data_IF_282645143446
#
_entry.id   IF_282645143446
#
_cell.length_a   1.000
_cell.length_b   1.000
_cell.length_c   1.000
_cell.angle_alpha   90.00
_cell.angle_beta   90.00
_cell.angle_gamma   90.00
#
_symmetry.space_group_name_H-M   'P 1'
#
loop_
_entity.id
_entity.type
_entity.pdbx_description
1 polymer ?
#
# COMPACT_ATOMS: atom_id res chain seq x y z
N UNK A 1 15.09 -19.03 -9.12
CA UNK A 1 13.72 -18.05 -9.36
C UNK A 1 13.97 -16.96 -9.43
N UNK A 2 13.90 -16.03 -10.36
CA UNK A 2 13.89 -14.77 -10.31
C UNK A 2 12.83 -13.59 -9.41
N UNK A 3 13.45 -13.33 -8.58
CA UNK A 3 12.04 -12.24 -7.89
C UNK A 3 10.61 -11.71 -8.77
N UNK A 4 9.67 -11.75 -8.70
CA UNK A 4 8.93 -10.64 -9.19
C UNK A 4 9.26 -9.45 -9.42
N UNK A 5 8.56 -8.87 -10.43
CA UNK A 5 8.70 -7.62 -10.82
C UNK A 5 7.42 -6.80 -9.62
N UNK A 6 8.19 -5.60 -9.16
CA UNK A 6 7.35 -4.71 -8.29
C UNK A 6 6.21 -4.44 -9.13
N UNK A 7 5.49 -4.00 -7.79
CA UNK A 7 3.72 -3.68 -8.45
C UNK A 7 3.48 -2.21 -7.36
N UNK A 8 2.84 -1.29 -8.24
CA UNK A 8 2.73 -0.42 -7.82
C UNK A 8 1.13 -0.66 -7.36
N UNK A 9 1.03 -0.89 -5.88
CA UNK A 9 -0.64 -0.72 -4.77
C UNK A 9 -1.74 0.06 -5.44
N UNK A 10 -0.44 1.49 -4.96
CA UNK A 10 -1.47 3.30 -4.98
C UNK A 10 -0.42 3.41 -6.00
N UNK A 11 -0.90 4.14 -6.85
CA UNK A 11 -0.20 5.01 -7.71
C UNK A 11 -0.84 6.66 -8.29
N UNK A 12 -0.94 7.55 -7.25
CA UNK A 12 -1.28 9.19 -7.38
C UNK A 12 -0.69 9.54 -8.35
N UNK A 13 -0.97 10.50 -9.20
CA UNK A 13 0.04 11.20 -9.99
C UNK A 13 -0.71 12.19 -10.80
N UNK A 14 -0.48 13.86 -10.44
CA UNK A 14 -0.81 14.99 -11.11
C UNK A 14 -0.20 14.97 -12.36
N UNK A 15 -1.32 15.58 -13.43
CA UNK A 15 -0.16 16.25 -14.16
C UNK A 15 1.09 17.80 -14.15
N UNK A 16 0.83 18.17 -12.90
CA UNK A 16 2.01 19.19 -12.78
C UNK A 16 3.31 18.59 -11.82
N UNK A 17 3.22 17.40 -11.81
CA UNK A 17 4.46 16.12 -11.40
C UNK A 17 4.31 15.82 -10.27
N UNK A 18 3.53 16.37 -9.42
CA UNK A 18 3.43 15.69 -7.65
C UNK A 18 2.74 14.23 -7.86
N UNK A 19 3.64 13.48 -7.04
CA UNK A 19 3.56 12.06 -7.20
C UNK A 19 3.48 11.28 -6.19
N UNK A 20 2.72 10.43 -5.79
CA UNK A 20 3.14 9.33 -4.64
C UNK A 20 2.33 7.77 -4.86
N UNK A 21 3.56 7.15 -4.94
CA UNK A 21 3.35 5.67 -5.13
C UNK A 21 3.42 4.51 -3.76
N UNK A 22 3.22 3.90 -4.09
CA UNK A 22 3.28 2.64 -2.71
C UNK A 22 2.86 1.49 -3.64
N UNK A 23 4.58 1.57 -3.51
CA UNK A 23 5.29 0.13 -4.63
C UNK A 23 5.38 -1.39 -3.51
N UNK A 24 4.88 -2.17 -3.98
CA UNK A 24 5.30 -3.79 -3.28
C UNK A 24 6.33 -4.16 -3.87
N UNK A 25 7.74 -4.39 -3.24
CA UNK A 25 8.79 -4.89 -4.09
C UNK A 25 9.48 -6.49 -3.65
N UNK A 26 8.39 -6.88 -2.78
CA UNK A 26 8.91 -8.54 -2.61
C UNK A 26 8.18 -8.67 -0.96
N UNK A 27 8.91 -9.78 -0.62
CA UNK A 27 8.59 -10.27 0.84
C UNK A 27 9.51 -9.85 1.67
N UNK A 28 9.23 -9.78 3.19
CA UNK A 28 10.41 -8.92 4.12
C UNK A 28 11.15 -10.10 4.38
N UNK A 29 10.48 -11.28 4.67
CA UNK A 29 11.57 -12.65 4.93
C UNK A 29 11.17 -13.53 4.34
N UNK A 30 11.24 -13.90 3.10
CA UNK A 30 11.12 -15.52 2.21
C UNK A 30 11.25 -16.12 2.93
N UNK A 31 10.54 -17.00 2.80
CA UNK A 31 10.59 -18.21 3.67
C UNK A 31 10.77 -18.37 4.88
N UNK A 32 10.84 -17.62 5.80
CA UNK A 32 10.78 -17.17 7.34
C UNK A 32 9.62 -17.57 7.64
N UNK A 33 8.75 -18.22 8.47
CA UNK A 33 7.16 -18.21 8.39
C UNK A 33 6.38 -17.10 8.68
N UNK A 34 7.11 -16.50 9.72
CA UNK A 34 6.73 -15.25 10.73
C UNK A 34 6.94 -13.93 9.54
N UNK A 35 7.54 -14.04 8.61
CA UNK A 35 7.69 -12.85 8.07
C UNK A 35 7.56 -12.97 6.42
N UNK A 36 7.31 -14.27 6.26
CA UNK A 36 6.93 -14.71 4.64
C UNK A 36 5.94 -13.79 3.92
N UNK A 37 4.83 -13.85 4.55
CA UNK A 37 3.60 -12.88 4.31
C UNK A 37 3.92 -11.44 4.69
N UNK A 38 4.54 -10.96 4.99
CA UNK A 38 4.81 -10.01 5.24
C UNK A 38 5.67 -8.98 3.78
N UNK A 39 4.80 -7.88 3.53
CA UNK A 39 4.89 -7.45 1.99
C UNK A 39 6.08 -6.33 2.39
N UNK A 40 7.52 -6.10 1.74
CA UNK A 40 8.36 -4.99 1.92
C UNK A 40 7.56 -4.11 0.70
N UNK A 41 6.90 -2.72 1.10
CA UNK A 41 6.71 -1.92 0.30
C UNK A 41 7.84 -0.51 0.30
N UNK A 42 7.38 0.37 -0.18
CA UNK A 42 7.96 1.65 -0.46
C UNK A 42 7.12 2.62 -0.65
N UNK A 43 7.59 3.67 0.14
CA UNK A 43 6.05 4.86 -0.10
C UNK A 43 7.40 5.91 -0.99
N UNK A 44 6.80 5.93 -2.47
CA UNK A 44 7.82 7.31 -3.43
C UNK A 44 6.90 8.15 -3.44
N UNK A 45 7.66 9.84 -3.23
CA UNK A 45 7.02 10.80 -2.98
C UNK A 45 8.09 11.51 -3.61
N UNK A 46 7.65 12.25 -4.58
CA UNK A 46 8.49 13.16 -4.93
C UNK A 46 7.37 14.09 -5.58
N UNK A 47 7.55 15.75 -5.23
CA UNK A 47 6.32 16.96 -5.28
C UNK A 47 8.09 17.61 -5.71
N UNK A 48 7.41 19.31 -5.97
CA UNK A 48 8.47 20.56 -5.86
C UNK A 48 9.23 20.74 -4.32
N UNK A 49 8.86 19.90 -3.42
CA UNK A 49 9.67 20.28 -1.98
C UNK A 49 9.95 19.24 -1.13
N UNK A 50 9.12 17.98 -1.75
CA UNK A 50 9.98 16.78 -1.46
C UNK A 50 10.31 15.70 -2.30
N UNK A 51 11.49 15.17 -2.05
CA UNK A 51 12.13 13.95 -3.00
C UNK A 51 11.95 12.49 -1.71
N UNK A 52 11.41 11.44 -1.70
CA UNK A 52 11.64 10.54 -0.79
C UNK A 52 11.53 9.29 -0.94
N UNK A 53 12.08 8.52 -0.35
CA UNK A 53 11.92 6.90 0.16
C UNK A 53 11.64 6.47 0.83
N UNK A 54 10.74 6.29 1.29
CA UNK A 54 10.05 5.70 2.96
C UNK A 54 9.89 3.84 2.67
N UNK A 55 10.69 3.34 3.29
CA UNK A 55 9.97 1.83 3.86
C UNK A 55 8.63 1.35 3.96
N UNK A 56 7.66 0.51 3.68
CA UNK A 56 6.75 0.50 4.31
C UNK A 56 6.06 -1.24 4.56
N UNK A 57 5.74 -1.62 5.46
CA UNK A 57 5.92 -3.06 5.71
C UNK A 57 3.97 -3.62 5.85
N UNK A 58 3.51 -4.38 5.27
CA UNK A 58 2.38 -4.65 4.68
C UNK A 58 2.15 -6.03 5.15
N UNK A 59 1.00 -6.46 5.74
CA UNK A 59 -0.03 -7.53 5.80
C UNK A 59 -0.81 -7.75 4.60
N UNK A 60 -1.28 -8.76 4.69
CA UNK A 60 -2.44 -9.41 3.88
C UNK A 60 -3.89 -8.54 4.06
N UNK A 61 -4.27 -8.46 5.90
CA UNK A 61 -4.94 -7.65 6.30
C UNK A 61 -4.95 -6.39 5.91
N UNK A 62 -3.83 -5.63 5.46
CA UNK A 62 -3.89 -4.09 5.54
C UNK A 62 -3.94 -3.87 3.85
N UNK A 63 -3.87 -5.26 2.74
CA UNK A 63 -4.61 -5.10 1.57
C UNK A 63 -5.99 -5.32 1.64
N UNK A 64 -6.80 -5.93 2.59
CA UNK A 64 -7.79 -6.19 2.98
C UNK A 64 -8.62 -5.09 3.22
N UNK A 65 -8.04 -4.32 4.32
CA UNK A 65 -8.74 -3.58 4.71
C UNK A 65 -8.54 -1.74 3.75
N UNK A 66 -7.70 -1.82 3.06
CA UNK A 66 -7.42 -0.87 1.70
C UNK A 66 -8.63 -1.35 0.75
N UNK A 67 -8.93 -2.83 0.32
CA UNK A 67 -10.02 -2.85 -0.51
C UNK A 67 -11.02 -2.45 0.15
N UNK A 68 -11.80 -2.63 1.50
CA UNK A 68 -12.93 -2.12 2.04
C UNK A 68 -12.59 -1.03 2.28
N UNK A 69 -11.74 -0.04 2.22
CA UNK A 69 -11.53 1.72 2.95
C UNK A 69 -11.82 2.43 1.25
N UNK A 70 -11.07 1.56 -0.21
CA UNK A 70 -11.29 1.88 -1.35
C UNK A 70 -12.77 2.20 -1.50
N UNK A 71 -13.48 0.83 -1.47
CA UNK A 71 -15.12 0.69 -1.44
C UNK A 71 -16.01 1.56 -1.12
N UNK A 72 -16.13 2.05 -0.30
CA UNK A 72 -16.27 3.07 1.00
C UNK A 72 -16.10 4.70 0.90
N UNK A 73 -15.00 4.56 0.02
CA UNK A 73 -14.29 6.12 -0.09
C UNK A 73 -14.90 7.09 -0.97
N UNK A 74 -15.65 8.54 -0.49
CA UNK A 74 -16.16 9.57 -1.03
C UNK A 74 -16.20 10.23 -0.47
N UNK A 75 -16.37 11.55 -0.96
CA UNK A 75 -16.31 13.16 -0.95
C UNK A 75 -16.41 12.90 1.16
N UNK A 76 -15.41 13.87 1.82
CA UNK A 76 -15.41 13.50 3.18
C UNK A 76 -15.05 12.42 4.00
N UNK A 77 -14.55 11.31 2.81
CA UNK A 77 -14.07 10.02 3.86
C UNK A 77 -12.49 10.27 3.14
N UNK A 78 -12.24 9.21 4.18
CA UNK A 78 -10.37 9.07 4.20
C UNK A 78 -10.56 7.17 4.41
N UNK A 79 -9.30 7.04 3.64
CA UNK A 79 -8.91 5.45 3.40
C UNK A 79 -7.16 5.67 3.34
N UNK A 80 -7.28 4.61 4.30
CA UNK A 80 -5.39 4.88 4.81
C UNK A 80 -4.73 2.99 4.56
N UNK A 81 -3.41 3.26 4.65
CA UNK A 81 -2.61 2.12 4.61
C UNK A 81 -1.47 1.73 5.49
N UNK A 82 -0.79 0.93 6.07
CA UNK A 82 0.53 0.83 6.88
C UNK A 82 0.05 0.56 8.18
N UNK A 83 -1.61 1.37 8.32
CA UNK A 83 -1.71 1.12 9.92
C UNK A 83 -1.19 2.10 10.82
N UNK A 84 -0.94 1.63 12.14
CA UNK A 84 -0.21 2.13 13.18
C UNK A 84 1.22 1.90 13.56
N UNK A 85 1.74 1.15 12.93
CA UNK A 85 3.19 0.76 13.09
C UNK A 85 4.34 0.87 12.07
N UNK A 86 4.00 2.16 12.26
CA UNK A 86 5.27 3.26 11.76
C UNK A 86 4.50 4.45 10.53
N UNK A 87 5.52 4.23 9.51
CA UNK A 87 4.80 4.73 8.30
C UNK A 87 3.54 4.63 7.79
N UNK A 88 2.54 5.36 7.92
CA UNK A 88 0.72 5.31 7.28
C UNK A 88 0.91 6.48 6.34
N UNK A 89 0.08 6.30 5.52
CA UNK A 89 -0.20 6.69 4.10
C UNK A 89 -1.96 7.04 4.20
N UNK A 90 -2.28 8.37 4.18
CA UNK A 90 -3.98 8.46 4.22
C UNK A 90 -3.90 9.52 3.01
N UNK A 91 -5.71 9.12 2.37
CA UNK A 91 -5.76 9.95 1.40
C UNK A 91 -6.94 10.07 1.91
N UNK A 92 -7.38 11.48 1.57
CA UNK A 92 -8.61 12.18 1.81
C UNK A 92 -9.43 12.41 0.66
N UNK A 93 -10.49 12.43 1.10
CA UNK A 93 -11.06 13.06 -0.66
C UNK A 93 -11.87 14.06 -0.13
N UNK A 94 -11.62 15.22 -0.54
CA UNK A 94 -12.30 16.28 -0.68
C UNK A 94 -13.85 16.89 -1.10
N UNK A 95 -14.69 17.18 -0.87
CA UNK A 95 -15.88 17.35 -1.52
C UNK A 95 -16.32 17.75 -2.66
N UNK A 96 -14.97 18.72 -3.14
CA UNK A 96 -15.23 19.31 -4.37
C UNK A 96 -14.12 17.84 -5.15
N UNK A 97 -13.91 16.73 -4.67
CA UNK A 97 -13.34 15.24 -5.48
C UNK A 97 -11.71 15.64 -5.76
N UNK A 98 -11.06 17.13 -4.87
CA UNK A 98 -9.49 17.11 -4.70
C UNK A 98 -9.03 16.15 -3.36
N UNK A 99 -7.83 15.44 -3.76
CA UNK A 99 -6.94 14.31 -3.04
C UNK A 99 -6.24 15.19 -2.00
N UNK A 100 -6.32 15.23 -0.70
CA UNK A 100 -5.35 15.29 0.13
C UNK A 100 -4.68 13.42 0.87
N UNK A 101 -3.45 13.82 0.39
CA UNK A 101 -2.56 12.58 0.83
C UNK A 101 -1.57 13.02 2.04
N UNK A 102 -2.22 12.53 3.12
CA UNK A 102 -0.99 12.49 4.35
C UNK A 102 -0.34 11.44 4.31
N UNK A 103 1.46 11.74 4.67
CA UNK A 103 1.92 10.15 4.56
C UNK A 103 2.82 10.92 6.22
N UNK A 104 2.83 9.79 7.24
CA UNK A 104 3.31 10.02 8.64
C UNK A 104 4.06 9.25 8.62
N UNK A 105 5.50 9.28 8.82
CA UNK A 105 6.75 8.35 9.77
C UNK A 105 7.01 9.05 10.43
N UNK A 106 6.82 8.36 11.86
CA UNK A 106 7.08 9.63 12.83
C UNK A 106 8.76 10.07 12.93
N UNK A 107 9.23 9.09 12.31
CA UNK A 107 11.02 9.43 12.24
C UNK A 107 11.87 10.14 11.37
N UNK A 108 11.03 10.65 10.42
CA UNK A 108 11.93 10.85 9.41
C UNK A 108 10.48 11.81 8.12
N UNK A 109 9.31 11.77 8.30
CA UNK A 109 8.84 12.91 7.34
C UNK A 109 7.42 12.45 8.05
N UNK A 110 7.03 14.36 7.98
CA UNK A 110 5.43 14.53 8.04
C UNK A 110 5.27 15.62 7.06
N UNK A 111 4.46 15.11 6.16
CA UNK A 111 3.93 15.78 4.65
C UNK A 111 2.69 15.69 4.47
N UNK A 112 1.65 16.64 4.19
CA UNK A 112 0.45 16.86 3.27
C UNK A 112 0.81 16.75 1.60
N UNK A 113 0.57 16.34 0.89
CA UNK A 113 0.19 17.02 -0.41
C UNK A 113 -1.17 16.68 -1.00
N UNK A 114 -1.88 18.01 -1.69
CA UNK A 114 -2.75 18.21 -2.56
C UNK A 114 -2.60 17.51 -4.15
N UNK A 115 -3.75 16.90 -4.43
CA UNK A 115 -3.31 16.37 -5.92
C UNK A 115 -5.04 16.01 -6.37
N UNK A 116 -4.82 15.91 -7.67
CA UNK A 116 -6.18 15.67 -8.72
C UNK A 116 -6.37 14.63 -9.50
N UNK A 117 -6.04 13.32 -9.10
CA UNK A 117 -6.02 12.07 -10.08
C UNK A 117 -7.11 11.92 -10.97
N UNK A 118 -6.97 11.39 -12.02
CA UNK A 118 -7.47 11.11 -13.39
C UNK A 118 -8.76 10.43 -12.71
N UNK A 119 -10.16 10.95 -13.43
CA UNK A 119 -10.99 9.82 -12.38
C UNK A 119 -11.44 8.11 -12.21
N UNK A 120 -10.34 7.34 -13.27
CA UNK A 120 -10.28 6.17 -12.76
C UNK A 120 -9.27 5.62 -11.96
N UNK A 121 -8.86 6.15 -11.23
CA UNK A 121 -7.70 5.64 -9.83
C UNK A 121 -8.49 4.68 -9.50
N UNK A 122 -9.48 5.01 -8.53
CA UNK A 122 -9.74 4.16 -7.59
C UNK A 122 -10.18 2.59 -8.42
N UNK A 123 -10.64 2.88 -9.46
CA UNK A 123 -10.87 1.24 -10.64
C UNK A 123 -9.06 1.06 -10.66
N UNK A 124 -8.21 2.02 -11.37
CA UNK A 124 -6.77 1.43 -11.09
C UNK A 124 -6.21 0.61 -9.51
N UNK A 125 -6.06 1.47 -8.56
CA UNK A 125 -6.21 0.14 -7.26
C UNK A 125 -6.34 -0.67 -7.28
N UNK A 126 -7.54 -1.31 -7.44
CA UNK A 126 -8.31 -2.11 -6.98
C UNK A 126 -7.73 -3.48 -8.08
N UNK A 127 -7.70 -2.58 -9.82
CA UNK A 127 -6.50 -3.88 -10.18
C UNK A 127 -5.16 -4.15 -9.96
N UNK A 128 -4.44 -2.97 -9.58
CA UNK A 128 -3.59 -2.98 -8.99
C UNK A 128 -3.39 -3.94 -7.93
N UNK A 129 -4.47 -3.71 -6.88
CA UNK A 129 -4.32 -4.79 -5.60
C UNK A 129 -4.73 -6.49 -5.87
N UNK A 130 -5.46 -6.52 -6.80
CA UNK A 130 -5.46 -7.86 -7.76
C UNK A 130 -4.22 -8.58 -7.94
N UNK A 131 -3.43 -7.20 -8.91
CA UNK A 131 -2.20 -8.04 -9.24
C UNK A 131 -1.03 -8.25 -7.78
N UNK A 132 -1.24 -7.34 -6.98
CA UNK A 132 -0.68 -7.67 -5.80
C UNK A 132 -0.58 -9.00 -5.16
N UNK A 133 -2.08 -9.11 -4.77
CA UNK A 133 -2.42 -10.36 -4.62
C UNK A 133 -1.67 -11.78 -5.38
N UNK A 134 -1.87 -11.62 -6.46
CA UNK A 134 -1.67 -12.56 -7.59
C UNK A 134 0.34 -12.57 -7.53
N UNK A 135 0.68 -12.25 -7.63
CA UNK A 135 1.73 -11.40 -7.15
C UNK A 135 2.60 -12.06 -6.08
N UNK A 136 1.95 -11.99 -4.63
CA UNK A 136 2.62 -12.21 -3.55
C UNK A 136 1.09 -13.21 -3.04
N UNK A 137 0.56 -13.88 -3.56
CA UNK A 137 -0.39 -14.61 -2.65
C UNK A 137 0.03 -14.82 -0.92
N UNK A 138 -1.10 -14.90 -0.44
CA UNK A 138 -0.88 -15.82 1.11
C UNK A 138 -0.94 -17.36 1.40
N UNK A 139 0.99 -17.09 1.95
CA UNK A 139 0.99 -18.58 1.52
C UNK A 139 2.01 -19.00 3.10
N UNK A 140 1.48 -18.66 4.12
CA UNK A 140 1.33 -18.52 5.50
C UNK A 140 0.20 -18.16 5.90
N UNK A 141 -1.00 -19.51 6.99
CA UNK A 141 -1.56 -18.92 7.79
C UNK A 141 -1.72 -19.04 9.40
N UNK A 142 -2.18 -18.28 9.70
CA UNK A 142 -2.34 -18.21 11.39
C UNK A 142 -3.33 -19.30 11.77
N UNK A 143 -2.55 -20.44 12.35
CA UNK A 143 -3.58 -21.04 13.60
C UNK A 143 -4.49 -21.15 14.75
N UNK A 144 -3.45 -19.85 15.09
CA UNK A 144 -3.61 -19.63 16.79
C UNK A 144 -2.44 -18.54 17.07
N UNK A 145 -3.28 -17.77 17.42
CA UNK A 145 -2.24 -16.07 18.16
C UNK A 145 -0.83 -17.12 18.36
N UNK A 146 -0.47 -16.12 17.08
CA UNK A 146 1.84 -16.15 17.06
C UNK A 146 1.74 -18.00 16.58
N UNK A 147 0.97 -18.60 16.51
CA UNK A 147 1.62 -19.76 15.38
C UNK A 147 0.92 -19.91 14.33
N UNK A 148 1.93 -19.94 13.58
CA UNK A 148 1.90 -20.31 11.84
C UNK A 148 2.30 -21.63 10.98
N UNK A 149 1.52 -21.47 9.86
CA UNK A 149 1.85 -22.69 9.13
C UNK A 149 1.68 -22.27 7.98
N UNK A 150 2.85 -22.87 7.36
CA UNK A 150 2.63 -23.09 5.62
C UNK A 150 0.92 -23.43 5.06
N UNK A 151 0.62 -22.08 4.25
CA UNK A 151 -0.88 -23.17 3.10
C UNK A 151 -0.93 -23.90 3.01
N UNK A 152 -1.29 -25.19 2.81
CA UNK A 152 -1.15 -26.63 2.05
C UNK A 152 -1.36 -26.20 0.75
N UNK A 153 -2.32 -25.34 0.11
CA UNK A 153 -2.36 -24.88 -1.32
C UNK A 153 -1.58 -24.05 -1.58
N UNK A 154 -0.68 -23.53 -1.16
CA UNK A 154 0.51 -23.13 -1.70
C UNK A 154 1.34 -23.94 -2.80
N UNK A 155 0.80 -22.47 -4.16
CA UNK A 155 1.66 -23.37 -5.10
C UNK A 155 3.09 -23.36 -5.02
N UNK A 156 4.04 -24.44 -5.17
CA UNK A 156 5.39 -24.59 -4.98
C UNK A 156 6.26 -23.77 -6.35
#
# INVERSE_FOLDING_TARGET
MMAPAPVDLIHLADPDGDRCVVRVAGRYQPGVLTGHDILRAEVLVSTSFVDARLDLYLFHDDLDSWEQQLSDLGPGRTAGIGGERGLNLEIHVHEDGELSIQITDPDRLWTVLGTRPREDWRAEHRKSLEHVRKTWPREVIETSPGAYEWNPDRKR
#
